data_IF_816755751845
#
_entry.id   IF_816755751845
#
_cell.length_a   1.000
_cell.length_b   1.000
_cell.length_c   1.000
_cell.angle_alpha   90.00
_cell.angle_beta   90.00
_cell.angle_gamma   90.00
#
_symmetry.space_group_name_H-M   'P 1'
#
loop_
_entity.id
_entity.type
_entity.pdbx_description
1 polymer ?
#
# COMPACT_ATOMS: atom_id res chain seq x y z
N UNK A 1 -74.54 16.79 3.48
CA UNK A 1 -73.98 15.62 3.86
C UNK A 1 -73.62 15.88 2.37
N UNK A 2 -71.66 15.57 2.30
CA UNK A 2 -71.10 15.17 1.47
C UNK A 2 -69.77 15.12 2.03
N UNK A 3 -69.42 13.18 1.60
CA UNK A 3 -68.44 13.15 2.06
C UNK A 3 -68.10 11.86 1.15
N UNK A 4 -66.68 11.91 0.56
CA UNK A 4 -66.08 11.18 0.25
C UNK A 4 -64.41 11.56 -0.64
N UNK A 5 -63.08 11.72 -0.07
CA UNK A 5 -62.52 10.03 -0.06
C UNK A 5 -61.25 11.00 -0.56
N UNK A 6 -60.48 11.56 -0.07
CA UNK A 6 -59.12 11.54 -0.28
C UNK A 6 -57.97 10.13 0.29
N UNK A 7 -58.02 9.82 -1.26
CA UNK A 7 -57.10 8.43 -1.53
C UNK A 7 -55.46 9.16 -0.83
N UNK A 8 -54.93 8.34 0.24
CA UNK A 8 -53.48 8.45 0.68
C UNK A 8 -52.65 7.25 -0.35
N UNK A 9 -52.29 7.67 -1.30
CA UNK A 9 -51.51 6.81 -1.92
C UNK A 9 -49.70 6.93 -1.32
N UNK A 10 -49.19 5.60 -0.82
CA UNK A 10 -47.85 6.10 -0.45
C UNK A 10 -47.14 6.09 -1.51
N UNK A 11 -46.25 7.37 -1.26
CA UNK A 11 -44.99 7.46 -2.23
C UNK A 11 -44.10 6.25 -1.77
N UNK A 12 -44.06 5.38 -2.63
CA UNK A 12 -42.59 4.37 -2.62
C UNK A 12 -41.46 5.33 -2.88
N UNK A 13 -40.81 5.51 -1.81
CA UNK A 13 -39.82 6.15 -2.36
C UNK A 13 -38.56 4.84 -2.75
N UNK A 14 -38.51 4.66 -4.08
CA UNK A 14 -37.21 3.79 -4.81
C UNK A 14 -36.01 4.84 -4.79
N UNK A 15 -35.33 4.00 -3.68
CA UNK A 15 -34.11 4.93 -4.04
C UNK A 15 -33.45 3.95 -4.93
N UNK A 16 -33.05 4.69 -6.22
CA UNK A 16 -31.99 4.45 -7.15
C UNK A 16 -30.37 4.63 -6.77
N UNK A 17 -30.03 3.73 -6.10
CA UNK A 17 -28.88 3.76 -5.96
C UNK A 17 -27.64 4.09 -7.10
N UNK A 18 -27.09 5.35 -7.19
CA UNK A 18 -26.51 5.56 -7.93
C UNK A 18 -24.98 4.69 -8.62
N UNK A 19 -24.85 4.09 -9.24
CA UNK A 19 -24.04 3.25 -9.73
C UNK A 19 -21.93 3.35 -8.76
N UNK A 20 -21.91 4.78 -8.54
CA UNK A 20 -20.81 5.21 -8.05
C UNK A 20 -20.89 5.12 -6.53
N UNK A 21 -22.17 5.15 -5.81
CA UNK A 21 -21.82 4.96 -4.31
C UNK A 21 -21.66 3.37 -4.38
N UNK A 22 -21.69 2.46 -4.96
CA UNK A 22 -21.31 1.02 -5.02
C UNK A 22 -20.12 0.88 -4.98
N UNK A 23 -19.12 1.25 -5.98
CA UNK A 23 -17.57 1.64 -6.62
C UNK A 23 -16.98 2.36 -5.39
N UNK A 24 -17.45 3.49 -4.82
CA UNK A 24 -16.78 4.01 -3.69
C UNK A 24 -17.15 3.07 -2.58
N UNK A 25 -18.10 2.27 -1.80
CA UNK A 25 -18.25 1.86 -1.41
C UNK A 25 -17.03 0.55 -0.60
N UNK A 26 -16.98 -0.15 -2.46
CA UNK A 26 -16.13 -1.56 -2.73
C UNK A 26 -14.87 -0.95 -2.38
N UNK A 27 -14.23 0.40 -2.81
CA UNK A 27 -13.16 0.89 -2.66
C UNK A 27 -12.78 1.01 -0.90
N UNK A 28 -13.63 1.86 -0.61
CA UNK A 28 -13.48 1.98 0.91
C UNK A 28 -12.94 0.75 1.61
N UNK A 29 -14.01 -0.27 1.04
CA UNK A 29 -13.81 -1.84 2.24
C UNK A 29 -12.45 -2.47 1.81
N UNK A 30 -11.59 -2.03 0.43
CA UNK A 30 -10.63 -2.82 -0.53
C UNK A 30 -9.26 -2.15 0.32
N UNK A 31 -9.50 -1.02 1.12
CA UNK A 31 -8.50 -0.29 1.20
C UNK A 31 -8.56 -0.69 3.12
N UNK A 32 -9.76 -0.83 3.63
CA UNK A 32 -9.78 -0.98 5.05
C UNK A 32 -9.47 -2.66 5.18
N UNK A 33 -9.36 -3.91 4.52
CA UNK A 33 -8.64 -4.85 4.12
C UNK A 33 -6.79 -4.70 4.00
N UNK A 34 -7.25 -3.98 2.75
CA UNK A 34 -5.48 -3.73 2.92
C UNK A 34 -4.67 -3.35 3.97
N UNK A 35 -4.92 -2.37 4.46
CA UNK A 35 -4.67 -1.61 6.01
C UNK A 35 -4.53 -2.76 6.77
N UNK A 36 -5.36 -3.39 7.01
CA UNK A 36 -5.77 -4.62 8.04
C UNK A 36 -4.86 -5.40 8.01
N UNK A 37 -4.75 -5.97 7.06
CA UNK A 37 -3.15 -6.81 6.05
C UNK A 37 -2.33 -6.09 6.44
N UNK A 38 -1.79 -5.01 6.25
CA UNK A 38 -0.33 -3.97 6.85
C UNK A 38 -0.41 -3.88 8.50
N UNK A 39 -1.42 -4.02 8.90
CA UNK A 39 -1.55 -3.73 10.26
C UNK A 39 -0.70 -4.79 11.10
N UNK A 40 -1.27 -6.28 10.67
CA UNK A 40 -1.43 -7.75 10.91
C UNK A 40 0.18 -8.31 10.45
N UNK A 41 0.83 -7.46 9.20
CA UNK A 41 2.51 -7.48 9.33
C UNK A 41 3.40 -7.21 9.71
N UNK A 42 2.84 -6.20 10.39
CA UNK A 42 3.97 -5.05 10.94
C UNK A 42 3.85 -5.38 12.72
N UNK A 43 2.51 -6.14 13.08
CA UNK A 43 2.37 -6.12 14.60
C UNK A 43 1.97 -5.03 15.30
N UNK A 44 1.29 -4.47 14.00
CA UNK A 44 0.82 -2.72 14.49
C UNK A 44 -0.52 -2.63 14.56
N UNK A 45 -1.33 -2.25 15.97
CA UNK A 45 -2.54 -1.71 16.17
C UNK A 45 -3.51 -1.36 14.94
N UNK A 46 -4.68 -1.59 14.48
CA UNK A 46 -5.60 -1.28 13.54
C UNK A 46 -5.62 0.63 14.21
N UNK A 47 -5.78 0.65 15.24
CA UNK A 47 -5.84 2.13 15.77
C UNK A 47 -4.67 3.19 15.37
N UNK A 48 -3.85 2.36 15.36
CA UNK A 48 -2.58 3.32 14.80
C UNK A 48 -2.51 3.35 13.31
N UNK A 49 -2.94 1.93 12.52
CA UNK A 49 -2.70 1.96 11.36
C UNK A 49 -3.59 3.11 10.78
N UNK A 50 -4.77 2.94 11.41
CA UNK A 50 -6.10 4.13 11.14
C UNK A 50 -5.17 5.77 10.81
N UNK A 51 -4.53 5.54 12.54
CA UNK A 51 -3.63 7.01 12.29
C UNK A 51 -3.04 7.77 10.94
N UNK A 52 -2.41 6.65 10.53
CA UNK A 52 -1.29 6.62 9.77
C UNK A 52 -2.16 7.16 8.12
N UNK A 53 -3.28 6.76 7.99
CA UNK A 53 -3.77 6.70 6.99
C UNK A 53 -4.39 8.01 6.73
N UNK A 54 -4.69 8.46 7.87
CA UNK A 54 -5.29 9.93 7.94
C UNK A 54 -4.65 10.58 7.65
N UNK A 55 -2.95 10.59 7.11
CA UNK A 55 -1.58 11.53 6.91
C UNK A 55 -2.01 11.95 5.52
N UNK A 56 -1.44 12.78 5.35
CA UNK A 56 -1.17 13.02 3.61
C UNK A 56 -0.14 11.81 3.42
N UNK A 57 -0.33 10.82 3.30
CA UNK A 57 0.20 9.59 2.51
C UNK A 57 -0.48 8.74 1.62
N UNK A 58 0.02 8.77 0.67
CA UNK A 58 -0.66 7.37 -0.20
C UNK A 58 -0.41 5.68 0.77
N UNK A 59 -1.75 5.50 0.54
CA UNK A 59 -1.94 4.13 1.17
C UNK A 59 -0.57 3.09 0.86
N UNK A 60 -0.21 3.34 -0.72
CA UNK A 60 1.47 2.18 -0.72
C UNK A 60 2.52 2.81 0.25
N UNK A 61 2.49 3.88 0.51
CA UNK A 61 3.28 4.41 1.48
C UNK A 61 3.49 3.97 2.60
N UNK A 62 2.07 3.92 3.47
CA UNK A 62 2.00 2.99 4.61
C UNK A 62 3.18 1.95 5.07
N UNK A 63 3.06 1.17 4.24
CA UNK A 63 4.00 -0.10 4.44
C UNK A 63 5.61 0.41 4.60
N UNK A 64 5.86 1.42 3.72
CA UNK A 64 7.29 2.05 3.69
C UNK A 64 7.75 3.03 5.33
N UNK A 65 6.70 3.59 5.74
CA UNK A 65 6.57 4.02 7.03
C UNK A 65 6.72 3.07 8.17
N UNK A 66 5.84 1.79 8.34
CA UNK A 66 5.92 0.58 8.98
C UNK A 66 7.07 0.00 9.11
N UNK A 67 7.88 -0.42 7.78
CA UNK A 67 9.36 -1.11 7.91
C UNK A 67 9.98 -0.19 8.28
N UNK A 68 10.20 1.12 8.23
CA UNK A 68 11.31 1.88 8.70
C UNK A 68 11.69 2.08 10.33
N UNK A 69 10.23 2.40 10.50
CA UNK A 69 9.79 2.62 12.16
C UNK A 69 10.38 1.57 13.00
N UNK A 70 9.92 0.29 12.42
CA UNK A 70 10.05 -1.23 12.98
C UNK A 70 11.75 -1.43 12.73
N UNK A 71 12.14 -0.84 11.68
CA UNK A 71 13.97 -1.17 11.38
C UNK A 71 14.85 -0.34 12.03
N UNK A 72 14.49 1.14 12.57
CA UNK A 72 15.22 2.06 13.32
C UNK A 72 14.87 1.61 14.52
N UNK A 73 13.66 1.37 15.03
CA UNK A 73 13.65 1.06 16.41
C UNK A 73 12.84 2.46 16.89
N UNK A 74 12.16 3.14 15.97
CA UNK A 74 11.71 4.62 16.30
C UNK A 74 10.03 4.44 16.00
N UNK A 75 9.17 5.43 16.54
CA UNK A 75 7.46 5.42 16.73
C UNK A 75 7.36 5.73 15.04
N UNK A 76 6.44 5.33 14.66
CA UNK A 76 5.92 5.97 12.81
C UNK A 76 5.71 7.07 12.55
N UNK A 77 5.14 8.00 13.67
CA UNK A 77 5.57 9.65 13.64
C UNK A 77 6.51 10.47 13.39
N UNK A 78 7.63 9.78 13.77
CA UNK A 78 9.06 10.46 13.78
C UNK A 78 9.95 10.24 11.96
N UNK A 79 8.72 9.40 11.63
CA UNK A 79 9.59 8.79 9.48
C UNK A 79 8.64 9.47 9.23
N UNK A 80 7.71 10.03 9.49
CA UNK A 80 6.29 10.69 8.79
C UNK A 80 6.63 12.16 9.01
N UNK A 81 7.39 12.65 9.78
CA UNK A 81 7.68 14.21 10.30
C UNK A 81 8.82 14.27 8.80
N UNK A 82 9.85 13.13 9.16
CA UNK A 82 10.55 13.47 7.93
C UNK A 82 10.15 13.68 6.83
N UNK A 83 9.20 12.52 6.27
CA UNK A 83 8.35 12.75 4.81
C UNK A 83 8.05 14.33 4.66
N UNK A 84 7.39 14.47 5.73
CA UNK A 84 6.20 16.32 5.40
C UNK A 84 7.41 17.13 5.15
N UNK A 85 8.61 16.53 5.60
CA UNK A 85 9.92 17.75 5.44
C UNK A 85 10.88 17.92 4.09
N UNK A 86 9.95 16.82 3.40
CA UNK A 86 10.18 16.86 1.88
C UNK A 86 11.47 15.46 1.64
N UNK A 87 11.54 15.23 2.60
CA UNK A 87 13.12 14.00 2.53
C UNK A 87 12.46 13.02 1.40
N UNK A 88 13.15 12.47 0.77
CA UNK A 88 12.82 11.53 -0.42
C UNK A 88 12.79 10.13 0.82
N UNK A 89 12.08 8.96 0.55
CA UNK A 89 12.23 7.74 1.68
C UNK A 89 13.15 7.29 1.87
N UNK A 90 14.37 7.08 0.59
CA UNK A 90 15.79 6.67 0.41
C UNK A 90 16.51 7.79 1.59
N UNK A 91 16.20 9.03 2.17
CA UNK A 91 17.28 10.13 2.55
C UNK A 91 16.80 9.36 4.14
N UNK A 92 15.74 9.76 4.19
CA UNK A 92 15.10 8.93 5.41
C UNK A 92 15.37 7.27 5.81
N UNK A 93 15.46 6.79 4.66
CA UNK A 93 16.24 4.90 5.65
C UNK A 93 17.42 5.63 5.74
N UNK A 94 18.10 6.30 5.16
CA UNK A 94 19.64 6.51 5.27
C UNK A 94 19.98 7.28 6.59
N UNK A 95 19.45 7.98 7.01
CA UNK A 95 19.38 8.71 8.44
C UNK A 95 18.71 7.57 9.58
N UNK A 96 18.54 6.19 9.25
CA UNK A 96 18.73 5.11 10.35
C UNK A 96 19.57 4.07 9.76
N UNK A 97 20.75 4.31 8.82
CA UNK A 97 21.26 3.34 8.34
C UNK A 97 20.76 2.04 7.69
N UNK A 98 19.60 2.37 6.88
CA UNK A 98 19.07 1.55 5.64
C UNK A 98 19.26 1.97 4.67
N UNK A 99 19.88 1.23 3.71
CA UNK A 99 20.03 1.29 2.33
C UNK A 99 19.38 0.85 1.38
N UNK A 100 19.94 0.92 0.10
CA UNK A 100 18.89 0.46 -1.35
C UNK A 100 18.97 -1.10 -1.44
N UNK A 101 20.09 -2.16 -1.31
CA UNK A 101 20.40 -3.53 -0.73
C UNK A 101 19.16 -3.71 0.42
N UNK A 102 19.25 -3.39 1.32
CA UNK A 102 18.03 -3.79 2.42
C UNK A 102 16.96 -3.89 1.53
N UNK A 103 16.12 -3.17 0.82
CA UNK A 103 14.95 -3.23 -0.08
C UNK A 103 15.05 -4.54 -0.67
N UNK A 104 16.11 -5.31 -1.96
CA UNK A 104 16.06 -5.57 -2.64
C UNK A 104 15.55 -7.33 -2.23
N UNK A 105 14.50 -7.62 -2.93
CA UNK A 105 13.87 -8.96 -3.00
C UNK A 105 14.18 -9.87 -4.56
N UNK A 106 14.54 -10.55 -3.51
CA UNK A 106 14.64 -11.88 -4.56
C UNK A 106 13.86 -12.38 -5.83
N UNK A 107 14.20 -12.11 -6.76
CA UNK A 107 12.86 -12.61 -7.82
C UNK A 107 13.05 -13.66 -8.74
N UNK A 108 11.92 -14.58 -8.96
CA UNK A 108 12.09 -15.65 -10.02
C UNK A 108 11.23 -15.36 -11.29
N UNK A 109 11.68 -14.70 -12.59
CA UNK A 109 10.99 -14.30 -13.47
C UNK A 109 11.55 -12.82 -13.84
N UNK A 110 10.03 -12.48 -14.28
CA UNK A 110 10.03 -10.66 -14.74
C UNK A 110 9.73 -9.58 -13.39
N UNK A 111 10.89 -8.70 -13.78
CA UNK A 111 11.15 -7.72 -12.79
C UNK A 111 10.12 -6.89 -12.83
N UNK A 112 9.12 -6.79 -13.90
CA UNK A 112 7.93 -5.76 -14.38
C UNK A 112 8.19 -4.55 -14.12
N UNK A 113 7.73 -3.57 -13.45
CA UNK A 113 7.72 -2.04 -13.63
C UNK A 113 9.17 -1.98 -12.65
N UNK A 114 9.71 -2.69 -12.07
CA UNK A 114 10.81 -2.66 -11.27
C UNK A 114 12.21 -2.88 -11.94
N UNK A 115 11.82 -3.47 -13.46
CA UNK A 115 13.18 -3.82 -14.17
C UNK A 115 14.61 -2.76 -14.14
N UNK A 116 14.10 -1.93 -13.88
CA UNK A 116 15.22 -0.74 -14.12
C UNK A 116 16.23 -0.88 -12.73
N UNK A 117 15.07 -1.12 -12.01
CA UNK A 117 15.89 -1.47 -10.62
C UNK A 117 16.85 -2.28 -10.33
N UNK A 118 15.98 -3.79 -10.70
CA UNK A 118 16.79 -4.97 -10.67
C UNK A 118 18.06 -4.87 -11.65
N UNK A 119 18.30 -4.23 -12.49
CA UNK A 119 19.26 -3.60 -13.38
C UNK A 119 20.47 -3.15 -12.70
N UNK A 120 20.38 -2.03 -12.37
CA UNK A 120 20.86 -1.57 -11.54
C UNK A 120 21.25 -2.26 -9.85
N UNK A 121 21.06 -3.15 -9.85
CA UNK A 121 21.61 -4.08 -8.67
C UNK A 121 22.18 -4.92 -9.34
N UNK A 122 22.23 -5.83 -10.72
CA UNK A 122 22.73 -6.94 -10.94
C UNK A 122 23.75 -6.00 -11.82
N UNK A 123 23.83 -5.18 -12.10
CA UNK A 123 25.32 -3.94 -13.05
C UNK A 123 26.22 -3.68 -11.70
N UNK A 124 26.05 -4.10 -10.67
CA UNK A 124 26.99 -4.23 -9.17
C UNK A 124 27.21 -5.26 -8.29
N UNK A 125 28.63 -5.27 -7.68
CA UNK A 125 28.48 -6.80 -6.78
C UNK A 125 27.61 -6.39 -5.67
N UNK A 126 27.18 -7.08 -4.75
CA UNK A 126 26.29 -7.14 -3.77
C UNK A 126 26.66 -6.02 -2.41
N UNK A 127 28.00 -5.66 -2.78
CA UNK A 127 28.25 -4.61 -1.32
C UNK A 127 28.54 -3.73 -1.79
N UNK A 128 28.25 -3.35 -3.21
CA UNK A 128 28.08 -1.74 -3.68
C UNK A 128 26.38 -1.29 -3.97
N UNK A 129 25.73 -2.14 -3.27
CA UNK A 129 24.13 -2.15 -3.63
C UNK A 129 23.89 -1.15 -2.96
N UNK A 130 24.79 -0.60 -1.54
CA UNK A 130 24.20 0.65 -0.40
C UNK A 130 24.14 1.97 -1.49
N UNK A 131 25.04 1.91 -2.89
CA UNK A 131 25.29 3.03 -3.23
C UNK A 131 23.70 3.27 -4.27
N UNK A 132 23.61 2.25 -4.84
CA UNK A 132 22.43 2.10 -6.17
C UNK A 132 21.24 3.15 -5.01
N UNK A 133 21.32 4.11 -6.16
CA UNK A 133 19.64 5.34 -6.05
C UNK A 133 18.65 4.40 -6.18
N UNK A 134 17.50 4.71 -5.42
CA UNK A 134 16.22 4.57 -5.45
C UNK A 134 15.03 6.00 -5.71
N UNK A 135 14.57 5.80 -6.53
CA UNK A 135 13.12 6.46 -6.94
C UNK A 135 12.17 6.36 -5.73
N UNK A 136 11.26 7.62 -5.12
CA UNK A 136 10.17 7.25 -3.87
C UNK A 136 9.55 5.87 -4.40
N UNK A 137 9.23 5.92 -5.91
CA UNK A 137 8.14 5.26 -6.03
C UNK A 137 9.21 3.78 -6.71
N UNK A 138 10.33 3.54 -6.61
CA UNK A 138 10.87 2.43 -6.65
C UNK A 138 10.78 1.50 -5.31
N UNK A 139 11.37 2.83 -3.99
CA UNK A 139 11.22 1.84 -2.98
C UNK A 139 10.02 1.54 -2.79
N UNK A 140 8.73 2.46 -2.74
CA UNK A 140 7.54 2.33 -2.24
C UNK A 140 7.54 0.61 -2.95
N UNK A 141 7.68 0.35 -4.44
CA UNK A 141 7.53 -0.57 -5.27
C UNK A 141 8.14 -1.39 -3.96
N UNK A 142 9.26 -1.60 -4.10
CA UNK A 142 9.93 -2.60 -3.68
C UNK A 142 9.20 -3.06 -2.34
N UNK A 143 8.78 -2.08 -1.11
CA UNK A 143 8.65 -2.48 -0.21
C UNK A 143 6.94 -3.25 0.08
N UNK A 144 6.69 -3.16 -0.92
CA UNK A 144 4.58 -3.41 -1.11
C UNK A 144 5.22 -4.77 -1.64
N UNK A 145 5.99 -5.30 -2.77
CA UNK A 145 6.24 -6.74 -3.53
C UNK A 145 6.92 -7.55 -2.10
N UNK A 146 7.43 -6.85 -1.14
CA UNK A 146 8.40 -7.68 -0.15
C UNK A 146 7.01 -7.90 0.72
N UNK A 147 6.01 -6.98 1.42
CA UNK A 147 5.09 -6.68 1.96
C UNK A 147 3.85 -8.08 1.70
N UNK A 148 3.71 -7.82 0.46
CA UNK A 148 2.67 -8.56 0.17
C UNK A 148 2.89 -10.37 -0.05
N UNK A 149 4.15 -10.79 -0.67
CA UNK A 149 4.66 -11.28 -1.06
C UNK A 149 4.68 -12.56 0.13
N UNK A 150 5.33 -11.86 1.50
CA UNK A 150 5.67 -12.50 3.04
C UNK A 150 3.96 -12.79 3.53
N UNK A 151 3.08 -11.81 2.98
CA UNK A 151 2.03 -11.46 3.87
C UNK A 151 0.74 -12.97 3.22
N UNK A 152 0.91 -12.94 2.33
CA UNK A 152 0.05 -14.00 1.53
C UNK A 152 0.79 -14.98 1.22
N UNK A 153 2.63 -15.44 1.30
CA UNK A 153 2.72 -16.36 0.70
C UNK A 153 3.23 -17.04 -0.49
N UNK A 154 2.86 -15.68 -1.49
CA UNK A 154 3.28 -15.70 -2.81
C UNK A 154 4.51 -15.25 -3.31
N UNK A 155 4.86 -15.70 -4.43
CA UNK A 155 6.19 -15.60 -5.13
C UNK A 155 6.46 -13.81 -5.34
N UNK A 156 7.14 -13.66 -5.34
CA UNK A 156 7.59 -11.63 -5.38
C UNK A 156 7.11 -11.47 -7.10
N UNK A 157 7.80 -12.17 -7.89
CA UNK A 157 7.32 -11.97 -9.32
C UNK A 157 5.54 -12.12 -9.70
N UNK A 158 4.99 -13.27 -8.58
CA UNK A 158 3.85 -12.88 -8.95
C UNK A 158 3.15 -11.57 -8.54
N UNK A 159 3.51 -11.17 -7.52
CA UNK A 159 3.06 -9.97 -6.62
C UNK A 159 3.36 -8.80 -7.72
N UNK A 160 4.66 -8.73 -8.88
CA UNK A 160 5.01 -7.87 -9.63
C UNK A 160 4.17 -7.79 -11.09
N UNK A 161 3.63 -8.86 -11.20
CA UNK A 161 2.41 -8.90 -12.39
C UNK A 161 1.39 -8.78 -12.21
N UNK A 162 0.57 -8.96 -11.05
CA UNK A 162 -0.61 -8.05 -10.21
C UNK A 162 0.28 -6.97 -10.64
N UNK A 163 0.90 -5.96 -9.36
CA UNK A 163 1.14 -4.82 -9.27
C UNK A 163 1.06 -4.21 -10.79
N UNK A 164 1.70 -3.98 -11.50
CA UNK A 164 2.08 -3.41 -13.15
C UNK A 164 2.14 -1.92 -13.05
N UNK A 165 3.12 -1.37 -11.65
CA UNK A 165 3.27 0.18 -11.51
C UNK A 165 1.77 0.98 -10.92
N UNK A 166 1.09 -0.22 -10.39
CA UNK A 166 -0.39 0.65 -10.17
C UNK A 166 -1.03 0.23 -8.71
N UNK A 167 -2.13 0.50 -8.66
CA UNK A 167 -3.19 0.44 -7.57
C UNK A 167 -2.48 -0.84 -6.45
N UNK A 168 -1.62 -0.80 -5.61
CA UNK A 168 -1.47 -1.94 -4.77
C UNK A 168 -2.80 -2.35 -3.88
N UNK A 169 -3.37 -1.63 -3.35
CA UNK A 169 -4.91 -1.92 -2.67
C UNK A 169 -6.17 -2.87 -3.95
N UNK A 170 -5.93 -2.92 -4.95
CA UNK A 170 -6.14 -3.78 -6.39
C UNK A 170 -5.48 -4.83 -6.45
N UNK A 171 -4.48 -4.82 -6.14
CA UNK A 171 -3.27 -6.03 -6.27
C UNK A 171 -3.30 -7.02 -5.13
N UNK A 172 -3.39 -6.10 -4.10
CA UNK A 172 -3.78 -6.89 -2.85
C UNK A 172 -4.92 -7.82 -2.77
N UNK A 173 -5.79 -6.68 -3.28
CA UNK A 173 -7.50 -7.82 -3.42
C UNK A 173 -7.40 -8.81 -4.32
N UNK A 174 -6.66 -8.74 -5.65
CA UNK A 174 -7.07 -9.68 -6.86
C UNK A 174 -6.02 -11.09 -6.27
N UNK A 175 -4.89 -10.69 -5.23
CA UNK A 175 -4.13 -11.93 -5.05
C UNK A 175 -4.80 -12.51 -3.76
N UNK A 176 -5.69 -12.14 -2.78
CA UNK A 176 -6.21 -12.18 -1.44
C UNK A 176 -7.17 -13.23 -1.94
N UNK A 177 -8.18 -12.82 -2.48
CA UNK A 177 -8.93 -13.52 -3.50
C UNK A 177 -8.91 -14.98 -4.41
N UNK A 178 -6.97 -15.35 -4.24
CA UNK A 178 -7.16 -16.31 -5.25
C UNK A 178 -6.36 -17.59 -4.12
N UNK A 179 -5.89 -17.04 -2.81
CA UNK A 179 -5.21 -18.01 -1.88
C UNK A 179 -6.03 -17.74 -0.03
#
# INVERSE_FOLDING_TARGET
>A
MWNAGRSRAAAALLCVLAPGALEAQSGKSDEAAFLRAVGEHFATPPGEVMVLSRWDLSTAEIPVVLRLATRAGVPPDVVVAQRRRGASWLEIARTYSVHAGDFHVPINGSAGFLAAVYARFEARVASEWRDVSLSDEELVGLVNVRFLSRSLGVPASSVLSELGGGDVVAAYIRLSGRY
#
